data_IF_406068438957
#
_entry.id   IF_406068438957
#
_cell.length_a   1.000
_cell.length_b   1.000
_cell.length_c   1.000
_cell.angle_alpha   90.00
_cell.angle_beta   90.00
_cell.angle_gamma   90.00
#
_symmetry.space_group_name_H-M   'P 1'
#
loop_
_entity.id
_entity.type
_entity.pdbx_description
1 polymer ?
#
# COMPACT_ATOMS: atom_id res chain seq x y z
N UNK A 1 -28.01 -28.64 -33.76
CA UNK A 1 -26.85 -28.75 -34.23
C UNK A 1 -26.19 -27.20 -34.16
N UNK A 2 -27.22 -25.78 -34.55
CA UNK A 2 -26.70 -23.94 -34.40
C UNK A 2 -26.32 -23.87 -33.27
N UNK A 3 -26.85 -24.51 -32.02
CA UNK A 3 -27.05 -23.54 -30.56
C UNK A 3 -25.05 -24.38 -30.56
N UNK A 4 -24.57 -25.58 -30.57
CA UNK A 4 -23.43 -25.55 -30.52
C UNK A 4 -22.41 -25.14 -31.18
N UNK A 5 -22.65 -24.62 -32.13
CA UNK A 5 -21.57 -23.75 -33.17
C UNK A 5 -21.55 -22.13 -32.82
N UNK A 6 -22.85 -21.78 -32.43
CA UNK A 6 -22.83 -20.61 -31.60
C UNK A 6 -21.66 -20.33 -30.07
N UNK A 7 -21.97 -21.71 -29.58
CA UNK A 7 -21.19 -21.42 -27.84
C UNK A 7 -19.80 -22.00 -28.28
N UNK A 8 -19.75 -22.63 -29.72
CA UNK A 8 -18.14 -22.93 -30.25
C UNK A 8 -17.52 -21.19 -30.73
N UNK A 9 -18.22 -20.98 -31.26
CA UNK A 9 -17.35 -19.47 -31.67
C UNK A 9 -17.44 -17.92 -30.64
N UNK A 10 -18.60 -18.50 -29.50
CA UNK A 10 -18.21 -17.24 -28.65
C UNK A 10 -16.99 -17.81 -27.59
N UNK A 11 -16.62 -19.22 -27.81
CA UNK A 11 -15.44 -19.58 -26.95
C UNK A 11 -14.02 -19.50 -28.05
N UNK A 12 -14.35 -19.75 -28.96
CA UNK A 12 -13.14 -18.90 -30.04
C UNK A 12 -12.40 -17.45 -29.92
N UNK A 13 -13.77 -16.74 -29.89
CA UNK A 13 -13.43 -15.27 -29.34
C UNK A 13 -12.71 -14.87 -28.18
N UNK A 14 -13.20 -15.98 -27.17
CA UNK A 14 -13.03 -15.34 -25.57
C UNK A 14 -11.57 -16.03 -25.57
N UNK A 15 -11.02 -17.33 -26.47
CA UNK A 15 -9.26 -17.55 -26.62
C UNK A 15 -8.42 -17.09 -27.39
N UNK A 16 -9.27 -16.21 -28.35
CA UNK A 16 -8.60 -15.08 -29.06
C UNK A 16 -8.38 -13.89 -28.32
N UNK A 17 -9.54 -13.44 -27.61
CA UNK A 17 -9.15 -12.32 -26.73
C UNK A 17 -7.98 -12.42 -25.58
N UNK A 18 -8.21 -13.61 -24.93
CA UNK A 18 -6.97 -14.19 -24.20
C UNK A 18 -5.44 -14.62 -24.32
N UNK A 19 -5.42 -15.03 -26.35
CA UNK A 19 -3.89 -15.12 -26.43
C UNK A 19 -3.62 -13.92 -27.13
N UNK A 20 -4.16 -12.50 -27.37
CA UNK A 20 -3.29 -11.44 -27.65
C UNK A 20 -2.88 -10.57 -26.21
N UNK A 21 -3.45 -10.75 -24.73
CA UNK A 21 -2.86 -10.84 -23.86
C UNK A 21 -1.37 -10.86 -23.54
N UNK A 22 -1.19 -10.26 -23.21
CA UNK A 22 0.54 -10.42 -23.15
C UNK A 22 0.62 -11.32 -20.88
N UNK A 23 -0.44 -11.07 -20.72
CA UNK A 23 -0.80 -11.67 -19.44
C UNK A 23 -0.60 -13.37 -19.58
N UNK A 24 -1.69 -13.70 -21.24
CA UNK A 24 -1.63 -15.40 -21.17
C UNK A 24 -0.65 -15.47 -22.23
N UNK A 25 0.50 -14.87 -22.77
CA UNK A 25 1.72 -15.38 -23.57
C UNK A 25 2.68 -15.43 -21.86
N UNK A 26 2.36 -14.70 -21.23
CA UNK A 26 3.62 -14.88 -19.89
C UNK A 26 2.83 -15.84 -18.91
N UNK A 27 1.68 -16.48 -19.22
CA UNK A 27 1.27 -17.51 -18.09
C UNK A 27 1.26 -18.54 -19.04
N UNK A 28 1.44 -18.86 -20.13
CA UNK A 28 2.23 -20.26 -21.12
C UNK A 28 3.43 -20.46 -20.85
N UNK A 29 4.17 -19.51 -20.93
CA UNK A 29 5.42 -19.55 -20.40
C UNK A 29 5.85 -19.71 -18.90
N UNK A 30 5.06 -19.39 -17.92
CA UNK A 30 5.29 -19.49 -16.89
C UNK A 30 4.62 -21.44 -16.67
N UNK A 31 3.46 -21.66 -17.45
CA UNK A 31 3.48 -22.52 -17.39
C UNK A 31 4.46 -24.15 -18.04
N UNK A 32 4.63 -23.74 -18.84
CA UNK A 32 6.20 -24.31 -19.67
C UNK A 32 7.15 -24.49 -19.15
N UNK A 33 7.71 -23.34 -18.03
CA UNK A 33 8.58 -23.43 -16.65
C UNK A 33 8.54 -24.43 -16.05
N UNK A 34 7.33 -24.05 -15.46
CA UNK A 34 6.42 -25.40 -14.45
C UNK A 34 6.68 -26.53 -14.74
N UNK A 35 6.15 -27.26 -15.70
CA UNK A 35 6.61 -28.65 -16.46
C UNK A 35 7.65 -28.81 -16.91
N UNK A 36 8.59 -27.76 -17.30
CA UNK A 36 10.32 -28.65 -17.25
C UNK A 36 10.66 -28.38 -15.96
N UNK A 37 10.03 -28.45 -14.63
CA UNK A 37 11.14 -28.33 -13.37
C UNK A 37 11.89 -27.16 -12.67
N UNK A 38 11.61 -26.10 -13.49
CA UNK A 38 12.75 -25.27 -13.46
C UNK A 38 11.88 -23.72 -13.00
N UNK A 39 10.99 -24.20 -11.59
CA UNK A 39 11.06 -23.26 -10.72
C UNK A 39 12.01 -22.71 -9.70
N UNK A 40 12.21 -21.45 -10.21
CA UNK A 40 12.95 -20.51 -8.98
C UNK A 40 12.24 -20.89 -7.39
N UNK A 41 13.13 -21.26 -6.73
CA UNK A 41 12.46 -21.61 -4.96
C UNK A 41 12.26 -20.24 -4.33
N UNK A 42 11.97 -19.03 -4.89
CA UNK A 42 11.46 -17.77 -4.74
C UNK A 42 10.82 -17.54 -5.82
N UNK A 43 9.51 -16.93 -6.00
CA UNK A 43 8.57 -16.89 -6.84
C UNK A 43 8.94 -15.47 -6.71
N UNK A 44 9.45 -14.17 -5.94
CA UNK A 44 9.16 -12.96 -5.97
C UNK A 44 10.80 -12.56 -7.04
N UNK A 45 11.67 -13.41 -7.26
CA UNK A 45 13.41 -13.18 -7.74
C UNK A 45 13.37 -12.84 -9.20
N UNK A 46 12.41 -13.83 -9.94
CA UNK A 46 12.79 -13.37 -11.21
C UNK A 46 11.60 -13.08 -12.16
N UNK A 47 12.12 -12.57 -13.21
CA UNK A 47 11.61 -11.18 -14.45
C UNK A 47 11.33 -10.44 -14.03
N UNK A 48 12.16 -9.10 -13.50
CA UNK A 48 12.50 -8.01 -13.87
C UNK A 48 10.82 -6.72 -13.61
N UNK A 49 10.47 -7.41 -12.51
CA UNK A 49 9.23 -6.27 -11.24
C UNK A 49 10.17 -5.70 -10.44
N UNK A 50 10.58 -4.60 -10.90
CA UNK A 50 10.44 -3.75 -9.42
C UNK A 50 9.71 -3.10 -8.60
N UNK A 51 9.67 -5.11 -7.77
CA UNK A 51 9.13 -4.24 -6.21
C UNK A 51 9.49 -3.54 -5.68
N UNK A 52 8.58 -2.47 -4.93
CA UNK A 52 9.37 -1.68 -3.74
C UNK A 52 8.87 -2.42 -2.67
N UNK A 53 9.86 -2.52 -1.92
CA UNK A 53 9.60 -3.33 -0.60
C UNK A 53 9.12 -2.32 0.63
N UNK A 54 8.20 -2.11 0.98
CA UNK A 54 7.87 -1.07 1.97
C UNK A 54 8.53 -1.76 3.35
N UNK A 55 9.19 -0.54 3.76
CA UNK A 55 9.67 -0.22 5.35
C UNK A 55 8.53 0.36 5.92
N UNK A 56 8.77 -0.40 7.19
CA UNK A 56 7.48 0.10 8.49
C UNK A 56 7.88 0.19 9.43
N UNK A 57 8.06 1.66 10.10
CA UNK A 57 9.28 2.00 11.38
C UNK A 57 7.88 2.52 12.47
N UNK A 58 7.70 1.64 13.48
CA UNK A 58 6.51 2.57 14.41
C UNK A 58 7.99 3.43 15.16
N UNK A 59 6.65 4.52 14.87
CA UNK A 59 7.49 5.99 15.95
C UNK A 59 6.61 5.98 17.74
N UNK A 60 7.45 6.64 18.20
CA UNK A 60 6.32 6.64 19.89
C UNK A 60 5.69 7.94 20.05
N UNK A 61 4.46 7.69 20.41
CA UNK A 61 3.97 8.73 20.46
C UNK A 61 3.23 9.06 21.70
N UNK A 62 3.21 10.54 22.34
CA UNK A 62 2.75 10.63 23.63
C UNK A 62 3.55 11.65 24.37
N UNK A 63 3.13 11.67 25.84
CA UNK A 63 3.80 12.00 27.05
C UNK A 63 4.72 11.11 27.76
N UNK A 64 6.32 11.04 28.32
CA UNK A 64 6.88 10.46 28.95
C UNK A 64 7.52 11.50 29.47
N UNK A 65 8.25 10.97 31.07
CA UNK A 65 8.39 11.84 32.42
C UNK A 65 9.91 10.37 32.83
N UNK A 66 10.84 10.69 32.80
CA UNK A 66 11.81 10.45 33.35
C UNK A 66 11.98 10.99 34.59
N UNK A 67 12.11 10.94 35.55
CA UNK A 67 12.40 11.99 36.84
C UNK A 67 13.17 10.82 38.43
N UNK A 68 13.96 12.06 38.91
CA UNK A 68 14.22 11.54 40.04
C UNK A 68 13.91 12.34 41.09
N UNK A 69 13.79 12.52 42.37
CA UNK A 69 13.32 12.74 43.72
C UNK A 69 14.29 12.49 44.86
N UNK A 70 14.49 13.58 45.79
CA UNK A 70 15.46 12.94 46.42
C UNK A 70 14.74 14.31 47.95
N UNK A 71 13.91 13.48 48.81
CA UNK A 71 13.23 14.04 49.59
C UNK A 71 13.97 14.65 51.03
N UNK A 72 14.04 15.62 51.77
CA UNK A 72 14.61 16.00 52.79
C UNK A 72 14.48 15.30 54.06
N UNK A 73 15.59 15.00 54.88
CA UNK A 73 15.43 14.28 55.91
C UNK A 73 13.92 14.47 56.87
N UNK A 74 13.84 15.95 57.06
CA UNK A 74 12.35 16.29 57.44
C UNK A 74 11.45 17.01 56.91
N UNK A 75 10.94 15.42 55.46
CA UNK A 75 10.35 15.65 54.63
C UNK A 75 9.41 17.06 54.18
N UNK A 76 10.37 18.55 54.78
CA UNK A 76 9.78 19.61 54.03
C UNK A 76 10.19 20.43 52.49
N UNK A 77 11.47 19.47 52.18
CA UNK A 77 11.78 20.24 50.61
C UNK A 77 12.07 18.54 49.95
N UNK A 78 11.97 18.91 48.74
CA UNK A 78 12.23 17.55 47.29
C UNK A 78 12.94 18.35 46.24
N UNK A 79 14.03 17.85 46.47
CA UNK A 79 14.71 18.16 44.66
C UNK A 79 14.39 17.12 44.00
N UNK A 80 14.54 17.91 43.20
CA UNK A 80 13.36 17.04 41.54
C UNK A 80 14.41 17.28 40.20
N UNK A 81 14.41 16.24 39.32
CA UNK A 81 15.19 16.34 38.49
C UNK A 81 14.11 15.59 37.15
N UNK A 82 13.44 16.17 36.29
CA UNK A 82 12.89 15.61 35.39
C UNK A 82 13.28 15.74 33.87
N UNK A 83 12.95 14.56 33.25
CA UNK A 83 13.27 14.68 31.58
C UNK A 83 11.81 14.45 31.10
N UNK A 84 11.47 15.10 30.66
CA UNK A 84 9.77 15.50 29.67
C UNK A 84 9.87 15.15 28.75
N UNK A 85 9.46 14.07 28.04
CA UNK A 85 9.20 13.52 26.42
C UNK A 85 7.47 14.23 26.33
N UNK A 86 7.70 14.37 24.61
CA UNK A 86 6.43 14.66 24.29
C UNK A 86 6.27 14.50 22.82
N UNK A 87 5.68 13.54 22.22
CA UNK A 87 5.92 13.22 20.48
C UNK A 87 4.44 13.02 19.66
N UNK A 88 4.28 13.70 19.11
CA UNK A 88 2.72 13.28 18.53
C UNK A 88 3.21 13.21 17.06
N UNK A 89 2.33 12.37 16.39
CA UNK A 89 2.72 12.31 14.85
C UNK A 89 1.39 13.51 14.26
N UNK A 90 2.42 14.12 13.49
CA UNK A 90 1.20 15.51 12.70
C UNK A 90 0.70 14.87 11.62
N UNK A 91 -0.03 15.71 10.79
CA UNK A 91 -0.40 15.53 9.39
C UNK A 91 0.71 15.16 8.31
N UNK A 92 0.36 14.03 8.18
CA UNK A 92 0.99 12.59 7.50
C UNK A 92 0.44 12.96 5.76
N UNK A 93 1.37 13.20 5.00
CA UNK A 93 1.27 13.16 3.73
C UNK A 93 1.87 12.37 2.99
N UNK A 94 1.04 11.33 2.02
CA UNK A 94 1.61 10.07 1.42
C UNK A 94 1.59 11.04 -0.34
N UNK A 95 3.47 9.94 -0.41
CA UNK A 95 3.31 10.48 -1.98
C UNK A 95 3.99 9.59 -2.15
N UNK A 96 3.68 9.37 -3.53
CA UNK A 96 3.75 7.93 -4.77
C UNK A 96 4.37 8.54 -6.01
N UNK A 97 5.42 7.89 -6.13
CA UNK A 97 6.53 8.29 -7.26
C UNK A 97 5.89 7.72 -8.67
N UNK A 98 4.78 6.78 -8.61
CA UNK A 98 4.52 5.90 -9.70
C UNK A 98 3.18 7.06 -10.63
N UNK A 99 2.74 7.38 -9.96
CA UNK A 99 1.50 8.19 -10.14
C UNK A 99 1.10 9.58 -10.18
N UNK A 100 2.34 10.15 -9.17
CA UNK A 100 3.17 11.84 -8.75
C UNK A 100 1.18 12.28 -8.12
N UNK A 101 0.41 11.65 -7.51
CA UNK A 101 -0.94 11.82 -6.49
C UNK A 101 -0.36 11.98 -5.79
N UNK A 102 -0.56 13.24 -5.12
CA UNK A 102 -0.50 13.55 -2.92
C UNK A 102 -1.91 13.05 -2.34
N UNK A 103 -1.89 11.94 -1.62
CA UNK A 103 -3.37 11.79 -0.55
C UNK A 103 -2.82 12.16 0.89
N UNK A 104 -3.69 13.30 1.43
CA UNK A 104 -3.99 13.63 2.59
C UNK A 104 -4.63 12.62 3.58
N UNK A 105 -3.97 11.61 4.83
CA UNK A 105 -4.56 10.73 5.18
C UNK A 105 -5.50 11.71 5.95
N UNK A 106 -6.37 12.68 6.34
CA UNK A 106 -6.59 12.87 7.27
C UNK A 106 -8.08 12.04 7.92
N UNK A 107 -7.93 11.76 9.11
CA UNK A 107 -8.97 10.96 10.13
C UNK A 107 -9.93 11.95 10.54
N UNK A 108 -10.66 12.28 9.26
CA UNK A 108 -11.63 13.10 9.13
C UNK A 108 -13.44 12.57 9.22
N UNK A 109 -13.94 12.41 10.61
CA UNK A 109 -15.52 11.83 10.97
C UNK A 109 -16.36 12.73 10.33
N UNK A 110 -17.27 12.61 9.27
CA UNK A 110 -18.08 13.51 8.57
C UNK A 110 -18.82 13.10 7.46
N UNK A 111 -19.95 12.54 7.36
CA UNK A 111 -20.63 12.41 6.44
C UNK A 111 -21.37 13.60 5.92
N UNK A 112 -20.97 13.38 3.95
CA UNK A 112 -22.18 14.10 3.18
C UNK A 112 -21.77 13.69 1.83
N UNK A 113 -23.04 12.55 1.15
CA UNK A 113 -23.55 12.75 0.13
C UNK A 113 -23.19 14.23 -0.60
N UNK A 114 -22.49 13.46 -1.97
CA UNK A 114 -22.87 14.69 -3.02
C UNK A 114 -22.58 14.56 -4.66
N UNK A 115 -23.19 13.40 -4.75
CA UNK A 115 -23.25 13.55 -6.57
C UNK A 115 -23.40 14.61 -7.42
N UNK A 116 -22.27 15.13 -8.50
CA UNK A 116 -22.25 15.80 -9.37
C UNK A 116 -21.02 16.43 -9.41
N UNK A 117 -20.75 15.73 -10.81
CA UNK A 117 -20.72 15.42 -12.33
C UNK A 117 -19.81 16.77 -13.02
N UNK A 118 -19.25 17.06 -14.05
CA UNK A 118 -18.95 18.05 -14.78
C UNK A 118 -17.77 19.26 -14.07
N UNK A 119 -16.31 18.71 -14.76
CA UNK A 119 -15.19 19.94 -14.73
C UNK A 119 -14.21 19.55 -15.84
N UNK A 120 -14.51 19.61 -16.86
CA UNK A 120 -13.69 19.96 -17.88
C UNK A 120 -13.00 21.14 -17.94
N UNK A 121 -11.87 20.91 -17.65
CA UNK A 121 -11.10 22.09 -17.82
C UNK A 121 -9.49 22.00 -18.06
N UNK A 122 -9.37 22.57 -19.68
CA UNK A 122 -8.19 22.26 -20.43
C UNK A 122 -7.73 23.47 -20.06
N UNK A 123 -6.21 23.38 -19.84
CA UNK A 123 -5.06 24.99 -19.95
C UNK A 123 -3.68 24.27 -20.05
N UNK A 124 -2.94 24.49 -20.50
CA UNK A 124 -1.67 24.36 -21.30
C UNK A 124 -0.42 24.06 -19.80
#
# INVERSE_FOLDING_TARGET
SVRKAADQGVLGQALSSVSESEAAVNLALARQRLANGNTPFFPFVRNGRVGYQPQISTLPEGSMLMATAVVSADRRYVRFSGLPFFSGIGDVQTFNFFNGTTGTNGTGTGTTTGTGTTGLGAGF
#
